data_IF_883122589992
#
_entry.id   IF_883122589992
#
_cell.length_a   1.000
_cell.length_b   1.000
_cell.length_c   1.000
_cell.angle_alpha   90.00
_cell.angle_beta   90.00
_cell.angle_gamma   90.00
#
_symmetry.space_group_name_H-M   'P 1'
#
loop_
_entity.id
_entity.type
_entity.pdbx_description
1 polymer ?
#
# COMPACT_ATOMS: atom_id res chain seq x y z
N UNK A 1 -35.30 14.16 -18.91
CA UNK A 1 -35.20 15.72 -18.71
C UNK A 1 -34.63 15.45 -17.18
N UNK A 2 -32.84 16.21 -18.03
CA UNK A 2 -32.16 16.86 -17.06
C UNK A 2 -31.48 15.90 -15.81
N UNK A 3 -30.23 15.32 -16.22
CA UNK A 3 -29.01 15.03 -15.69
C UNK A 3 -28.06 16.22 -15.60
N UNK A 4 -28.50 17.45 -14.83
CA UNK A 4 -27.03 18.10 -14.98
C UNK A 4 -26.44 18.08 -13.64
N UNK A 5 -25.20 18.19 -13.41
CA UNK A 5 -24.74 18.75 -12.52
C UNK A 5 -23.63 17.35 -11.66
N UNK A 6 -23.01 16.94 -12.93
CA UNK A 6 -21.53 16.03 -11.74
C UNK A 6 -20.16 16.74 -12.50
N UNK A 7 -20.08 18.09 -11.73
CA UNK A 7 -18.85 19.01 -11.79
C UNK A 7 -17.38 17.96 -11.62
N UNK A 8 -17.10 17.91 -13.01
CA UNK A 8 -15.78 17.10 -12.98
C UNK A 8 -14.69 18.18 -12.24
N UNK A 9 -14.52 18.01 -11.36
CA UNK A 9 -13.16 18.46 -10.64
C UNK A 9 -11.66 17.76 -11.82
N UNK A 10 -11.21 18.30 -12.79
CA UNK A 10 -10.50 18.30 -13.77
C UNK A 10 -8.95 18.15 -12.51
N UNK A 11 -8.47 17.13 -12.48
CA UNK A 11 -7.55 17.45 -11.69
C UNK A 11 -6.44 17.59 -12.31
N UNK A 12 -5.69 18.78 -12.34
CA UNK A 12 -4.97 19.60 -12.96
C UNK A 12 -3.42 18.86 -12.92
N UNK A 13 -3.33 18.08 -13.75
CA UNK A 13 -2.24 16.89 -13.70
C UNK A 13 -1.03 17.72 -13.41
N UNK A 14 -0.79 18.95 -14.60
CA UNK A 14 0.32 20.05 -15.10
C UNK A 14 0.61 20.58 -13.52
N UNK A 15 -0.20 20.73 -12.46
CA UNK A 15 -0.04 21.85 -10.98
C UNK A 15 0.94 20.28 -10.50
N UNK A 16 0.66 18.62 -10.29
CA UNK A 16 0.82 18.04 -9.71
C UNK A 16 2.28 17.67 -10.17
N UNK A 17 2.50 17.62 -11.39
CA UNK A 17 3.46 17.79 -11.87
C UNK A 17 4.90 18.37 -11.76
N UNK A 18 4.52 19.84 -11.70
CA UNK A 18 5.15 21.31 -11.40
C UNK A 18 5.60 21.31 -9.89
N UNK A 19 4.93 20.37 -8.92
CA UNK A 19 5.32 20.32 -7.66
C UNK A 19 6.04 19.48 -7.08
N UNK A 20 6.24 18.14 -8.16
CA UNK A 20 7.15 16.74 -7.84
C UNK A 20 8.63 16.96 -8.56
N UNK A 21 8.87 17.94 -9.29
CA UNK A 21 9.96 18.77 -10.09
C UNK A 21 11.20 19.39 -8.87
N UNK A 22 10.34 19.89 -7.81
CA UNK A 22 11.33 20.54 -7.12
C UNK A 22 11.42 20.02 -5.86
N UNK A 23 11.66 18.75 -5.65
CA UNK A 23 11.60 17.76 -4.74
C UNK A 23 13.38 18.05 -4.55
N UNK A 24 14.32 18.67 -3.92
CA UNK A 24 15.53 18.47 -3.74
C UNK A 24 15.52 16.66 -2.74
N UNK A 25 16.98 16.64 -3.27
CA UNK A 25 17.71 15.12 -2.80
C UNK A 25 17.47 15.45 -1.51
N UNK A 26 16.76 15.23 -0.26
CA UNK A 26 16.65 15.19 1.27
C UNK A 26 17.24 13.70 1.14
N UNK A 27 18.29 13.77 1.41
CA UNK A 27 19.04 12.65 2.34
C UNK A 27 18.52 11.69 3.35
N UNK A 28 17.97 10.44 2.90
CA UNK A 28 17.11 9.96 3.63
C UNK A 28 17.74 9.75 5.13
N UNK A 29 17.52 10.65 5.94
CA UNK A 29 17.78 10.33 7.58
C UNK A 29 17.12 9.53 8.42
N UNK A 30 17.86 8.34 8.65
CA UNK A 30 17.23 7.25 9.62
C UNK A 30 17.46 7.51 10.05
N UNK A 31 16.18 7.73 11.57
CA UNK A 31 16.65 7.80 12.74
C UNK A 31 15.91 6.37 13.07
N UNK A 32 17.29 5.61 14.02
CA UNK A 32 16.56 4.39 14.65
C UNK A 32 15.43 4.45 15.66
N UNK A 33 14.56 4.08 15.74
CA UNK A 33 13.65 4.40 17.05
C UNK A 33 12.84 3.06 17.47
N UNK A 34 12.62 2.56 18.66
CA UNK A 34 12.01 1.72 18.82
C UNK A 34 10.98 0.65 17.39
N UNK A 35 9.74 1.94 17.47
CA UNK A 35 9.20 1.71 16.45
C UNK A 35 8.91 1.19 15.04
N UNK A 36 10.59 1.11 14.42
CA UNK A 36 11.05 0.83 13.45
C UNK A 36 11.42 -0.45 13.50
N UNK A 37 11.34 -1.22 14.89
CA UNK A 37 11.70 -2.73 14.92
C UNK A 37 9.93 -3.54 14.62
N UNK A 38 9.28 -2.73 15.71
CA UNK A 38 8.13 -3.22 15.46
C UNK A 38 7.34 -3.12 15.03
N UNK A 39 7.34 -2.61 13.53
CA UNK A 39 6.90 -2.09 11.99
C UNK A 39 7.58 -3.55 11.15
N UNK A 40 8.55 -3.64 11.37
CA UNK A 40 9.14 -5.01 10.76
C UNK A 40 8.92 -6.03 11.03
N UNK A 41 8.91 -6.29 12.39
CA UNK A 41 8.49 -7.29 13.87
C UNK A 41 7.20 -7.49 13.12
N UNK A 42 6.28 -6.86 13.20
CA UNK A 42 4.62 -7.01 12.08
C UNK A 42 4.30 -7.46 10.88
N UNK A 43 5.38 -6.70 9.82
CA UNK A 43 5.55 -7.29 8.74
C UNK A 43 5.76 -8.88 8.71
N UNK A 44 6.68 -9.15 9.31
CA UNK A 44 6.91 -10.88 9.78
C UNK A 44 6.24 -11.29 9.96
N UNK A 45 5.59 -11.22 10.76
CA UNK A 45 4.53 -12.01 11.71
C UNK A 45 3.59 -12.18 10.38
N UNK A 46 3.00 -11.01 9.70
CA UNK A 46 1.95 -10.95 8.78
C UNK A 46 2.05 -11.88 7.62
N UNK A 47 3.47 -11.57 7.13
CA UNK A 47 3.75 -12.46 5.63
C UNK A 47 4.70 -13.82 6.18
N UNK A 48 4.89 -14.45 7.39
CA UNK A 48 5.53 -15.14 7.24
C UNK A 48 7.21 -15.50 7.19
N UNK A 49 7.60 -14.13 6.58
CA UNK A 49 8.68 -13.80 5.94
C UNK A 49 9.45 -13.24 7.36
N UNK A 50 11.39 -13.12 6.38
CA UNK A 50 11.71 -12.85 7.69
C UNK A 50 12.77 -12.14 6.68
N UNK A 51 12.55 -10.91 6.25
CA UNK A 51 13.11 -9.87 5.45
C UNK A 51 14.20 -9.46 5.94
N UNK A 52 14.82 -9.55 7.17
CA UNK A 52 16.21 -9.33 7.15
C UNK A 52 17.35 -10.15 6.13
N UNK A 53 17.35 -11.49 5.81
CA UNK A 53 17.72 -12.38 5.09
C UNK A 53 17.91 -11.80 3.72
N UNK A 54 17.29 -10.57 3.15
CA UNK A 54 17.33 -9.67 1.75
C UNK A 54 18.57 -8.99 2.19
N UNK A 55 19.75 -9.41 1.14
CA UNK A 55 21.10 -8.92 1.18
C UNK A 55 20.72 -8.02 -0.56
N UNK A 56 19.43 -7.52 -0.64
CA UNK A 56 19.79 -6.09 -1.77
C UNK A 56 20.40 -6.58 -3.00
N UNK A 57 20.34 -7.46 -3.11
CA UNK A 57 21.16 -8.09 -5.09
C UNK A 57 19.96 -7.55 -5.97
N UNK A 58 18.83 -7.08 -5.62
CA UNK A 58 18.27 -6.46 -6.70
C UNK A 58 17.06 -7.44 -7.94
N UNK A 59 17.35 -8.97 -7.96
CA UNK A 59 16.64 -9.71 -8.76
C UNK A 59 15.21 -9.71 -8.64
N UNK A 60 14.68 -9.71 -7.89
CA UNK A 60 13.18 -9.48 -7.51
C UNK A 60 13.18 -8.08 -8.27
N UNK A 61 13.23 -6.51 -8.40
CA UNK A 61 13.20 -5.55 -9.33
C UNK A 61 13.38 -5.89 -10.81
N UNK A 62 14.62 -6.89 -10.85
CA UNK A 62 14.69 -6.88 -12.69
C UNK A 62 13.89 -7.79 -13.28
N UNK A 63 13.52 -8.69 -12.57
CA UNK A 63 12.29 -9.34 -12.85
C UNK A 63 11.08 -8.86 -12.70
N UNK A 64 10.40 -8.01 -12.38
CA UNK A 64 9.40 -7.78 -12.19
C UNK A 64 8.40 -6.62 -13.31
N UNK A 65 7.76 -7.41 -13.68
CA UNK A 65 7.28 -6.70 -14.65
C UNK A 65 6.23 -5.17 -15.01
N UNK A 66 6.08 -5.28 -13.41
CA UNK A 66 5.39 -3.87 -13.29
C UNK A 66 5.84 -2.95 -12.98
N UNK A 67 7.08 -3.16 -12.88
CA UNK A 67 8.57 -1.98 -12.89
C UNK A 67 8.31 -0.74 -13.57
N UNK A 68 7.44 -0.63 -14.24
CA UNK A 68 7.18 0.81 -15.29
C UNK A 68 6.09 1.57 -14.25
N UNK A 69 5.60 0.86 -13.82
CA UNK A 69 4.33 1.39 -12.69
C UNK A 69 4.37 1.77 -11.21
N UNK A 70 5.25 1.49 -11.17
CA UNK A 70 6.08 1.48 -9.52
C UNK A 70 6.55 2.52 -9.13
N UNK A 71 6.52 3.32 -7.85
CA UNK A 71 7.02 4.40 -7.75
C UNK A 71 8.35 3.99 -6.61
N UNK A 72 8.31 2.84 -6.03
CA UNK A 72 9.46 2.27 -5.36
C UNK A 72 9.93 0.99 -6.05
N UNK A 73 10.93 0.16 -6.64
CA UNK A 73 11.46 -1.05 -6.86
C UNK A 73 10.95 -1.73 -5.64
N UNK A 74 10.43 -3.35 -5.94
CA UNK A 74 10.50 -4.40 -4.87
C UNK A 74 11.95 -4.64 -3.91
N UNK A 75 12.78 -4.15 -4.57
CA UNK A 75 13.73 -4.22 -3.95
C UNK A 75 14.18 -3.32 -2.63
N UNK A 76 13.65 -1.75 -3.24
CA UNK A 76 13.72 -0.60 -2.33
C UNK A 76 12.76 -0.65 -1.32
N UNK A 77 11.22 -1.52 -1.61
CA UNK A 77 10.32 -1.76 -0.98
C UNK A 77 10.75 -2.50 0.15
N UNK A 78 11.30 -3.75 0.36
CA UNK A 78 12.03 -4.61 1.45
C UNK A 78 13.02 -3.74 2.21
N UNK A 79 13.88 -3.15 1.27
CA UNK A 79 14.65 -2.49 1.85
C UNK A 79 14.01 -1.41 3.39
N UNK A 80 13.24 -0.47 2.57
CA UNK A 80 12.35 0.37 3.80
C UNK A 80 11.69 -0.13 4.93
N UNK A 81 11.35 -1.68 4.52
CA UNK A 81 10.44 -2.44 5.72
C UNK A 81 11.91 -3.26 6.59
N UNK A 82 12.94 -3.58 6.21
CA UNK A 82 14.02 -4.06 6.71
C UNK A 82 14.69 -3.06 7.72
N UNK A 83 14.59 -1.30 7.21
CA UNK A 83 14.70 -0.41 8.07
C UNK A 83 13.70 0.01 8.96
N UNK A 84 12.73 -0.77 8.76
CA UNK A 84 11.12 -0.06 9.80
C UNK A 84 10.60 0.94 9.41
N UNK A 85 10.65 1.63 8.07
CA UNK A 85 10.52 2.94 7.38
C UNK A 85 8.72 2.30 6.89
N UNK A 86 7.79 3.43 8.02
CA UNK A 86 6.81 2.92 7.23
C UNK A 86 6.31 3.70 6.45
N UNK A 87 6.70 4.56 5.79
CA UNK A 87 6.92 5.47 4.36
C UNK A 87 6.76 4.13 3.11
N UNK A 88 6.97 3.23 3.63
CA UNK A 88 6.53 1.87 2.37
C UNK A 88 5.24 1.55 2.54
N UNK A 89 4.36 1.88 3.73
CA UNK A 89 2.58 2.00 3.32
C UNK A 89 2.09 2.57 2.45
N UNK A 90 2.97 3.71 2.23
CA UNK A 90 2.05 5.07 1.44
C UNK A 90 2.91 4.89 0.27
N UNK A 91 3.54 3.65 -0.37
CA UNK A 91 4.42 2.95 -1.70
C UNK A 91 2.96 3.09 -2.64
N UNK A 92 3.15 3.19 -3.53
CA UNK A 92 2.07 3.05 -4.81
C UNK A 92 2.30 1.59 -5.18
N UNK A 93 3.72 1.69 -4.78
CA UNK A 93 3.89 -0.18 -5.36
C UNK A 93 3.34 -1.31 -4.97
N UNK A 94 2.62 -1.08 -3.46
CA UNK A 94 2.49 -2.23 -2.62
C UNK A 94 0.80 -2.77 -3.22
N UNK A 95 0.21 -1.55 -4.08
CA UNK A 95 -0.83 -1.69 -4.87
C UNK A 95 -1.10 -2.34 -6.67
N UNK A 96 0.23 -1.36 -7.03
CA UNK A 96 0.44 -2.26 -8.76
C UNK A 96 0.83 -3.59 -8.20
N UNK A 97 1.60 -3.97 -7.39
CA UNK A 97 2.11 -5.49 -7.32
C UNK A 97 0.89 -6.56 -7.47
N UNK A 98 0.83 -7.22 -8.66
CA UNK A 98 -0.35 -8.40 -9.31
C UNK A 98 0.15 -9.46 -8.44
N UNK A 99 1.13 -9.65 -7.76
CA UNK A 99 1.37 -11.00 -6.78
C UNK A 99 1.49 -12.31 -7.78
N UNK A 100 2.34 -12.08 -8.62
CA UNK A 100 2.99 -12.99 -9.98
C UNK A 100 3.63 -13.83 -9.28
N UNK A 101 4.23 -13.77 -8.09
CA UNK A 101 5.08 -14.78 -8.03
C UNK A 101 6.65 -14.73 -8.54
N UNK A 102 6.94 -13.65 -9.39
CA UNK A 102 7.90 -14.33 -10.20
C UNK A 102 9.72 -13.56 -9.43
N UNK A 103 9.06 -12.72 -8.44
CA UNK A 103 10.20 -12.33 -7.45
C UNK A 103 10.58 -13.83 -6.30
N UNK A 104 9.70 -13.95 -5.83
CA UNK A 104 9.72 -14.76 -5.29
C UNK A 104 10.87 -15.98 -5.83
N UNK A 105 10.82 -16.67 -7.57
CA UNK A 105 10.94 -17.47 -7.20
C UNK A 105 12.75 -17.38 -7.83
N UNK A 106 12.92 -15.93 -8.30
CA UNK A 106 14.20 -15.46 -8.54
C UNK A 106 15.04 -15.30 -7.20
N UNK A 107 14.10 -15.25 -5.98
CA UNK A 107 14.91 -14.65 -4.67
C UNK A 107 15.89 -15.70 -4.54
N UNK A 108 17.59 -15.58 -4.10
CA UNK A 108 18.00 -16.92 -3.96
C UNK A 108 18.03 -17.29 -2.43
N UNK A 109 17.42 -15.83 -1.66
CA UNK A 109 16.88 -16.23 -0.38
C UNK A 109 15.74 -16.73 0.27
N UNK A 110 14.96 -17.41 -0.99
CA UNK A 110 13.68 -18.12 -0.49
C UNK A 110 12.56 -17.16 -0.39
N UNK A 111 12.96 -15.75 -0.56
CA UNK A 111 11.80 -14.72 0.18
C UNK A 111 10.01 -14.37 -0.33
N UNK A 112 9.64 -15.04 0.25
CA UNK A 112 8.17 -14.33 -0.79
C UNK A 112 8.34 -12.64 -0.74
N UNK A 113 8.33 -12.08 -1.78
CA UNK A 113 7.99 -10.72 -1.53
C UNK A 113 6.77 -10.30 -1.88
N UNK A 114 5.81 -11.65 -2.67
CA UNK A 114 4.63 -10.94 -2.91
C UNK A 114 3.85 -11.24 -1.51
N UNK A 115 4.38 -11.78 -0.29
CA UNK A 115 3.55 -12.13 0.84
C UNK A 115 3.85 -11.08 1.52
N UNK A 116 5.36 -10.60 1.33
CA UNK A 116 5.33 -9.32 2.19
C UNK A 116 4.33 -7.96 1.62
N UNK A 117 4.60 -7.77 0.38
CA UNK A 117 3.33 -6.97 -0.37
C UNK A 117 1.96 -7.18 -0.08
N UNK A 118 1.21 -8.18 0.11
CA UNK A 118 0.32 -8.11 0.90
C UNK A 118 -0.02 -8.18 2.02
N UNK A 119 1.01 -8.80 3.15
CA UNK A 119 1.26 -7.75 4.50
C UNK A 119 1.15 -6.31 4.35
N UNK A 120 1.59 -5.70 4.00
CA UNK A 120 2.14 -4.43 3.85
C UNK A 120 0.16 -3.72 3.27
N UNK A 121 0.02 -4.31 2.74
CA UNK A 121 -1.89 -4.07 1.96
C UNK A 121 -2.34 -4.38 3.65
N UNK A 122 -2.39 -5.78 3.66
CA UNK A 122 -3.40 -5.73 5.12
C UNK A 122 -3.00 -4.65 6.02
N UNK A 123 -1.93 -4.12 6.45
CA UNK A 123 -1.55 -2.99 7.76
C UNK A 123 -2.35 -1.86 7.27
N UNK A 124 -2.29 -1.25 6.07
CA UNK A 124 -2.52 -0.25 5.71
C UNK A 124 -4.64 -0.75 5.84
N UNK A 125 -5.09 -1.50 5.08
CA UNK A 125 -6.54 -1.97 5.09
C UNK A 125 -7.25 -2.01 6.73
N UNK A 126 -6.36 -2.55 7.48
CA UNK A 126 -6.72 -2.98 8.99
C UNK A 126 -6.80 -2.07 9.71
N UNK A 127 -6.37 -0.68 9.59
CA UNK A 127 -6.65 0.47 10.01
C UNK A 127 -8.03 1.03 10.20
N UNK A 128 -8.81 0.46 10.16
CA UNK A 128 -10.39 0.46 10.22
C UNK A 128 -10.95 1.94 9.66
N UNK A 129 -9.80 2.24 8.46
CA UNK A 129 -10.55 3.41 7.60
C UNK A 129 -11.40 2.94 7.13
N UNK A 130 -12.93 2.94 7.80
CA UNK A 130 -14.24 3.05 6.91
C UNK A 130 -14.59 4.61 6.61
N UNK A 131 -14.30 4.83 5.14
CA UNK A 131 -15.12 6.21 4.98
C UNK A 131 -16.46 6.61 4.99
N UNK A 132 -17.36 5.27 4.91
CA UNK A 132 -18.91 5.88 5.01
C UNK A 132 -19.41 5.27 6.70
N UNK A 133 -19.42 6.52 7.56
CA UNK A 133 -20.29 5.83 8.88
C UNK A 133 -21.58 5.83 8.10
N UNK A 134 -22.31 4.76 8.66
CA UNK A 134 -23.30 4.63 8.86
C UNK A 134 -24.45 5.44 9.52
N UNK A 135 -23.94 5.77 10.48
CA UNK A 135 -24.35 6.72 11.71
C UNK A 135 -25.11 7.80 11.35
N UNK A 136 -23.99 8.01 10.04
CA UNK A 136 -24.28 9.39 9.37
C UNK A 136 -24.86 9.60 8.04
N UNK A 137 -26.05 8.64 7.49
CA UNK A 137 -26.39 8.65 6.23
C UNK A 137 -28.20 8.47 6.90
N UNK A 138 -28.53 9.62 6.01
CA UNK A 138 -30.65 9.47 6.14
C UNK A 138 -31.07 8.66 5.83
N UNK A 139 -31.77 8.07 6.32
CA UNK A 139 -32.50 7.25 5.87
C UNK A 139 -32.95 6.56 4.24
N UNK A 140 -33.27 8.22 3.76
CA UNK A 140 -33.47 8.07 2.26
C UNK A 140 -31.86 7.20 1.60
N UNK A 141 -30.95 7.66 1.61
CA UNK A 141 -29.72 7.18 1.36
C UNK A 141 -29.47 5.77 1.87
N UNK A 142 -30.04 5.59 2.57
CA UNK A 142 -29.83 3.97 3.23
C UNK A 142 -31.11 3.11 2.74
N UNK A 143 -31.74 3.45 2.27
CA UNK A 143 -32.91 2.80 1.55
C UNK A 143 -32.01 2.81 -0.63
N UNK A 144 -31.34 3.58 -0.50
CA UNK A 144 -30.71 3.66 -1.82
C UNK A 144 -29.42 2.70 -2.26
N UNK A 145 -28.89 2.50 -0.66
CA UNK A 145 -27.98 1.60 -1.22
C UNK A 145 -27.59 0.13 -1.59
N UNK A 146 -27.23 -0.52 -1.87
CA UNK A 146 -27.40 -1.63 -2.28
C UNK A 146 -27.32 -2.53 -0.84
N UNK A 147 -27.93 -3.54 -0.32
CA UNK A 147 -27.98 -4.24 0.98
C UNK A 147 -26.73 -4.76 1.24
N UNK A 148 -26.18 -5.48 -0.10
CA UNK A 148 -24.68 -5.86 0.72
C UNK A 148 -23.65 -4.73 1.06
N UNK A 149 -23.81 -3.53 0.57
CA UNK A 149 -22.62 -2.70 1.27
C UNK A 149 -23.10 -2.27 2.06
N UNK A 150 -24.86 -2.01 2.97
CA UNK A 150 -24.82 -2.37 4.44
C UNK A 150 -24.57 -3.89 5.09
N UNK A 151 -24.59 -4.43 4.34
CA UNK A 151 -23.91 -5.94 5.71
C UNK A 151 -22.10 -6.06 5.18
N UNK A 152 -21.91 -5.67 4.43
CA UNK A 152 -20.16 -5.83 4.77
C UNK A 152 -19.65 -4.71 5.37
N UNK A 153 -20.33 -3.12 5.78
CA UNK A 153 -20.03 -2.30 6.67
C UNK A 153 -20.21 -2.80 7.64
N UNK A 154 -21.13 -3.24 8.59
CA UNK A 154 -21.90 -4.08 9.78
C UNK A 154 -20.84 -5.23 9.96
N UNK A 155 -20.50 -6.37 8.86
CA UNK A 155 -18.99 -6.95 9.05
C UNK A 155 -18.37 -6.42 9.72
N UNK A 156 -17.22 -5.07 8.96
CA UNK A 156 -16.62 -4.86 9.77
C UNK A 156 -16.20 -4.80 11.36
N UNK A 157 -17.59 -3.82 11.81
CA UNK A 157 -17.55 -3.66 13.01
C UNK A 157 -17.90 -4.51 13.99
N UNK A 158 -17.65 -5.88 13.71
CA UNK A 158 -18.39 -7.29 14.31
C UNK A 158 -17.46 -8.38 14.25
N UNK A 159 -15.86 -7.68 13.59
CA UNK A 159 -14.81 -8.91 13.72
C UNK A 159 -13.94 -8.55 14.33
#
# INVERSE_FOLDING_TARGET
MLIQGISEKRYNIDSVIASEMSSEKQGLFIHPSPGNKVFRDRVNELSGEKVELCFQCGACSSGCPMTQEMDYLPSKVIRMVQLGLEEALDSKTIWVCTTCFNCEVRCPRGIDIANVMESLRQIVLRKKYDRVNLDQLSDEQLRELPQVAIISSLRKLTA
#
